data_IF_281183777415
#
_entry.id   IF_281183777415
#
_cell.length_a   1.000
_cell.length_b   1.000
_cell.length_c   1.000
_cell.angle_alpha   90.00
_cell.angle_beta   90.00
_cell.angle_gamma   90.00
#
_symmetry.space_group_name_H-M   'P 1'
#
loop_
_entity.id
_entity.type
_entity.pdbx_description
1 polymer ?
#
# COMPACT_ATOMS: atom_id res chain seq x y z
N UNK A 1 13.72 2.76 31.42
CA UNK A 1 11.94 2.80 30.52
C UNK A 1 12.78 3.34 29.08
N UNK A 2 13.90 4.39 28.87
CA UNK A 2 14.56 4.39 27.71
C UNK A 2 15.30 3.71 27.01
N UNK A 3 15.85 2.75 26.90
CA UNK A 3 16.24 1.49 26.07
C UNK A 3 14.54 1.28 25.09
N UNK A 4 13.82 0.89 25.67
CA UNK A 4 12.41 0.64 25.34
C UNK A 4 11.73 1.26 23.71
N UNK A 5 11.61 2.57 23.81
CA UNK A 5 11.46 3.53 22.49
C UNK A 5 12.32 3.42 21.31
N UNK A 6 13.45 3.79 21.95
CA UNK A 6 14.36 3.63 20.50
C UNK A 6 14.73 2.10 19.95
N UNK A 7 14.40 1.07 21.04
CA UNK A 7 13.88 -0.21 20.15
C UNK A 7 12.88 -0.62 19.58
N UNK A 8 12.07 0.21 19.72
CA UNK A 8 10.65 -0.07 19.47
C UNK A 8 10.54 0.68 18.12
N UNK A 9 11.08 1.99 17.66
CA UNK A 9 11.28 2.56 16.83
C UNK A 9 11.97 2.09 15.98
N UNK A 10 13.58 1.53 16.08
CA UNK A 10 13.85 0.84 14.91
C UNK A 10 12.91 -0.39 14.22
N UNK A 11 12.84 -0.96 15.45
CA UNK A 11 12.12 -2.68 15.50
C UNK A 11 10.88 -2.15 14.33
N UNK A 12 10.02 -0.60 14.32
CA UNK A 12 9.10 -0.06 13.31
C UNK A 12 9.73 -0.24 11.96
N UNK A 13 10.91 0.39 12.03
CA UNK A 13 11.52 0.40 10.62
C UNK A 13 12.21 -0.90 9.92
N UNK A 14 12.45 -1.51 10.90
CA UNK A 14 12.53 -3.17 10.17
C UNK A 14 11.50 -3.89 9.77
N UNK A 15 10.28 -3.77 10.70
CA UNK A 15 9.23 -4.14 10.29
C UNK A 15 8.63 -3.39 8.78
N UNK A 16 8.57 -2.20 8.61
CA UNK A 16 8.13 -1.24 7.41
C UNK A 16 9.16 -1.48 6.24
N UNK A 17 10.32 -1.61 6.43
CA UNK A 17 10.79 -2.10 5.20
C UNK A 17 10.68 -3.56 5.17
N UNK A 18 10.85 -4.34 5.90
CA UNK A 18 10.84 -6.17 5.75
C UNK A 18 9.35 -6.18 4.93
N UNK A 19 8.52 -4.90 5.21
CA UNK A 19 6.81 -5.24 4.32
C UNK A 19 7.01 -4.46 2.91
N UNK A 20 7.88 -3.10 3.07
CA UNK A 20 7.70 -2.69 1.69
C UNK A 20 8.50 -3.78 0.60
N UNK A 21 9.75 -4.47 1.36
CA UNK A 21 10.37 -5.61 0.47
C UNK A 21 9.51 -6.81 0.03
N UNK A 22 8.53 -7.07 0.61
CA UNK A 22 7.88 -8.37 0.38
C UNK A 22 6.44 -7.38 -0.63
N UNK A 23 6.16 -6.12 -0.58
CA UNK A 23 5.03 -5.47 -1.48
C UNK A 23 6.09 -5.30 -2.56
N UNK A 24 7.02 -4.77 -2.33
CA UNK A 24 7.78 -4.28 -4.09
C UNK A 24 7.28 -5.86 -4.95
N UNK A 25 7.28 -7.10 -4.43
CA UNK A 25 7.00 -8.44 -5.20
C UNK A 25 5.60 -8.27 -6.36
N UNK A 26 4.90 -7.21 -5.19
CA UNK A 26 3.36 -7.75 -5.77
C UNK A 26 3.41 -6.63 -7.21
N UNK A 27 4.01 -5.90 -7.86
CA UNK A 27 4.08 -5.09 -8.77
C UNK A 27 4.69 -6.18 -10.29
N UNK A 28 5.47 -7.29 -9.79
CA UNK A 28 5.72 -7.95 -10.43
C UNK A 28 4.82 -8.81 -10.90
N UNK A 29 4.43 -9.26 -9.88
CA UNK A 29 3.61 -10.43 -10.06
C UNK A 29 2.33 -9.72 -10.52
N UNK A 30 2.13 -9.00 -10.51
CA UNK A 30 0.54 -8.24 -10.83
C UNK A 30 0.62 -7.62 -12.61
N UNK A 31 2.33 -7.04 -12.64
CA UNK A 31 2.03 -7.36 -14.12
C UNK A 31 2.80 -8.74 -15.20
N UNK A 32 3.07 -9.61 -14.75
CA UNK A 32 2.88 -10.68 -15.05
C UNK A 32 1.36 -11.65 -15.49
N UNK A 33 0.47 -11.42 -13.79
CA UNK A 33 -0.83 -11.44 -14.50
C UNK A 33 -1.70 -10.96 -15.27
N UNK A 34 -1.35 -9.42 -15.35
CA UNK A 34 -2.09 -8.88 -16.72
C UNK A 34 -1.32 -8.68 -17.71
N UNK A 35 0.08 -8.99 -18.04
CA UNK A 35 0.51 -9.45 -19.48
C UNK A 35 0.02 -10.90 -19.82
N UNK A 36 0.36 -11.82 -19.09
CA UNK A 36 0.06 -13.30 -19.51
C UNK A 36 -1.37 -13.18 -20.13
N UNK A 37 -2.02 -13.02 -18.88
CA UNK A 37 -3.68 -14.41 -18.72
C UNK A 37 -4.84 -12.73 -18.82
N UNK A 38 -4.36 -11.30 -19.19
CA UNK A 38 -4.95 -10.17 -19.16
C UNK A 38 -6.23 -10.09 -18.38
N UNK A 39 -5.68 -10.27 -17.35
CA UNK A 39 -6.79 -10.22 -15.93
C UNK A 39 -6.55 -8.84 -15.94
N UNK A 40 -8.32 -8.28 -15.89
CA UNK A 40 -8.95 -7.20 -15.43
C UNK A 40 -8.23 -6.63 -13.94
N UNK A 41 -7.82 -5.71 -13.88
CA UNK A 41 -7.13 -4.95 -12.44
C UNK A 41 -8.44 -5.34 -11.16
N UNK A 42 -9.71 -4.90 -11.66
CA UNK A 42 -10.57 -4.69 -10.89
C UNK A 42 -11.15 -6.32 -10.49
N UNK A 43 -11.26 -6.90 -11.61
CA UNK A 43 -11.54 -8.50 -10.84
C UNK A 43 -9.86 -9.41 -10.17
N UNK A 44 -8.89 -8.55 -10.12
CA UNK A 44 -7.57 -8.86 -9.65
C UNK A 44 -7.30 -8.25 -8.52
N UNK A 45 -8.26 -6.91 -8.29
CA UNK A 45 -8.33 -6.45 -6.90
C UNK A 45 -9.09 -6.93 -5.86
N UNK A 46 -10.37 -7.90 -6.46
CA UNK A 46 -11.39 -8.37 -5.73
C UNK A 46 -10.91 -9.48 -5.13
N UNK A 47 -10.25 -10.64 -5.98
CA UNK A 47 -9.85 -11.86 -6.06
C UNK A 47 -8.78 -12.10 -4.51
N UNK A 48 -7.80 -11.04 -4.73
CA UNK A 48 -6.76 -10.85 -4.33
C UNK A 48 -6.98 -10.48 -2.73
N UNK A 49 -7.84 -9.25 -2.45
CA UNK A 49 -8.70 -8.86 -1.04
C UNK A 49 -9.25 -9.88 -0.46
N UNK A 50 -10.32 -10.93 -1.35
CA UNK A 50 -10.89 -12.02 -1.02
C UNK A 50 -9.59 -12.90 -0.33
N UNK A 51 -8.55 -13.29 -0.94
CA UNK A 51 -7.69 -14.49 -0.46
C UNK A 51 -7.19 -13.66 0.95
N UNK A 52 -6.77 -12.48 0.71
CA UNK A 52 -6.10 -12.22 2.00
C UNK A 52 -7.32 -12.17 3.08
N UNK A 53 -8.32 -11.70 3.09
CA UNK A 53 -9.53 -11.97 3.93
C UNK A 53 -9.82 -13.97 4.07
N UNK A 54 -9.78 -14.41 3.61
CA UNK A 54 -9.77 -15.75 3.19
C UNK A 54 -8.12 -16.66 4.42
N UNK A 55 -7.27 -16.07 4.15
CA UNK A 55 -5.82 -16.13 4.58
C UNK A 55 -5.75 -15.68 6.26
N UNK A 56 -6.32 -14.62 6.72
CA UNK A 56 -6.44 -13.96 7.32
C UNK A 56 -8.16 -14.48 8.41
N UNK A 57 -8.45 -15.39 8.26
CA UNK A 57 -9.40 -16.15 8.57
C UNK A 57 -9.34 -17.30 9.22
N UNK A 58 -8.26 -18.20 8.20
CA UNK A 58 -7.47 -19.14 8.54
C UNK A 58 -6.75 -19.28 9.79
N UNK A 59 -5.76 -18.20 9.40
CA UNK A 59 -4.96 -18.05 10.50
C UNK A 59 -5.54 -17.58 11.94
N UNK A 60 -6.24 -16.52 11.96
CA UNK A 60 -6.90 -15.93 13.23
C UNK A 60 -7.61 -17.59 13.42
N UNK A 61 -8.32 -18.39 12.98
CA UNK A 61 -9.04 -19.87 13.50
C UNK A 61 -8.05 -20.66 14.38
N UNK A 62 -6.72 -20.82 12.98
CA UNK A 62 -5.62 -21.79 13.54
C UNK A 62 -4.77 -21.18 14.81
N UNK A 63 -4.62 -19.92 14.47
CA UNK A 63 -3.63 -19.21 15.90
C UNK A 63 -4.05 -18.49 17.19
N UNK A 64 -5.24 -17.78 16.99
CA UNK A 64 -5.71 -17.21 17.74
C UNK A 64 -7.19 -16.74 17.90
N UNK A 65 -8.25 -18.06 17.80
CA UNK A 65 -9.66 -17.88 18.15
C UNK A 65 -10.00 -16.28 18.81
N UNK A 66 -9.92 -16.48 20.17
CA UNK A 66 -9.85 -15.41 21.36
C UNK A 66 -9.37 -13.95 20.43
N UNK A 67 -8.99 -13.99 19.36
CA UNK A 67 -9.29 -12.27 18.57
C UNK A 67 -10.28 -11.70 17.82
N UNK A 68 -11.18 -12.76 17.54
CA UNK A 68 -12.66 -12.64 16.92
C UNK A 68 -12.98 -11.49 17.59
N UNK A 69 -13.11 -11.36 18.53
CA UNK A 69 -14.27 -10.38 19.59
C UNK A 69 -13.72 -8.69 19.11
N UNK A 70 -14.41 -8.41 18.04
CA UNK A 70 -14.60 -6.54 17.78
C UNK A 70 -15.89 -6.82 18.90
N UNK A 71 -15.46 -5.58 19.46
CA UNK A 71 -16.63 -4.35 20.09
C UNK A 71 -17.65 -4.08 19.40
N UNK A 72 -19.10 -4.00 19.61
CA UNK A 72 -19.86 -3.91 18.37
C UNK A 72 -20.11 -2.52 18.28
N UNK A 73 -19.45 -1.71 19.15
CA UNK A 73 -19.14 0.15 18.58
C UNK A 73 -18.11 -0.02 17.62
N UNK A 74 -16.80 -0.64 17.60
CA UNK A 74 -15.90 -0.83 16.11
C UNK A 74 -16.47 -0.93 14.71
N UNK A 75 -17.90 -1.67 14.61
CA UNK A 75 -18.24 -2.53 13.07
C UNK A 75 -17.95 -0.78 12.02
N UNK A 76 -19.10 0.65 12.56
CA UNK A 76 -18.97 1.18 11.70
C UNK A 76 -17.98 1.52 10.96
N UNK A 77 -16.85 1.79 11.54
CA UNK A 77 -15.06 2.30 11.16
C UNK A 77 -14.57 0.94 10.60
N UNK A 78 -14.88 -0.41 11.06
CA UNK A 78 -14.26 -0.93 10.51
C UNK A 78 -14.58 -1.16 8.47
N UNK A 79 -16.36 -0.97 8.15
CA UNK A 79 -17.08 -0.88 7.52
C UNK A 79 -15.91 0.69 6.35
N UNK A 80 -16.01 1.43 6.98
CA UNK A 80 -15.62 2.70 6.67
C UNK A 80 -14.16 2.36 6.35
N UNK A 81 -13.40 1.74 6.79
CA UNK A 81 -12.11 1.39 6.67
C UNK A 81 -11.67 0.59 5.28
N UNK A 82 -12.93 -0.66 5.80
CA UNK A 82 -12.77 -1.50 4.02
C UNK A 82 -13.51 -0.86 2.91
N UNK A 83 -14.81 0.13 2.94
CA UNK A 83 -14.73 0.92 1.69
C UNK A 83 -13.39 1.92 1.56
N UNK A 84 -12.80 2.55 2.20
CA UNK A 84 -11.65 3.35 1.85
C UNK A 84 -10.22 2.27 0.75
N UNK A 85 -10.21 1.66 1.80
CA UNK A 85 -9.62 -0.13 0.83
C UNK A 85 -10.36 -0.39 -0.35
N UNK A 86 -11.59 0.05 -1.02
CA UNK A 86 -12.32 -0.47 -1.93
C UNK A 86 -12.26 0.81 -3.03
N UNK A 87 -12.43 2.10 -2.58
CA UNK A 87 -12.36 2.83 -3.23
C UNK A 87 -10.84 2.91 -3.87
N UNK A 88 -9.54 3.03 -2.89
CA UNK A 88 -8.41 3.25 -3.17
C UNK A 88 -8.08 2.50 -4.23
N UNK A 89 -8.41 0.81 -4.15
CA UNK A 89 -8.04 -0.04 -5.03
C UNK A 89 -8.49 0.09 -6.96
N UNK A 90 -10.48 0.70 -6.29
CA UNK A 90 -11.10 0.78 -7.52
C UNK A 90 -10.65 2.44 -8.61
N UNK A 91 -9.89 3.55 -7.56
CA UNK A 91 -9.44 4.52 -8.60
C UNK A 91 -7.95 4.39 -8.94
N UNK A 92 -7.36 3.76 -8.15
CA UNK A 92 -6.03 2.95 -9.24
C UNK A 92 -6.08 2.36 -10.64
N UNK A 93 -6.89 1.10 -10.22
CA UNK A 93 -7.38 0.62 -11.60
C UNK A 93 -7.53 1.79 -12.46
N UNK A 94 -8.81 2.48 -12.21
CA UNK A 94 -9.31 3.49 -13.52
C UNK A 94 -7.85 4.06 -13.39
N UNK A 95 -7.16 4.63 -12.73
CA UNK A 95 -5.09 5.46 -13.26
C UNK A 95 -4.52 4.47 -13.96
N UNK A 96 -4.59 3.13 -14.13
CA UNK A 96 -4.05 1.87 -14.34
C UNK A 96 -4.15 2.18 -16.09
N UNK A 97 -6.46 2.05 -16.29
CA UNK A 97 -6.47 2.29 -17.40
C UNK A 97 -6.35 2.65 -18.12
N UNK A 98 -6.17 4.53 -17.40
CA UNK A 98 -6.22 5.45 -18.51
C UNK A 98 -5.28 5.92 -18.52
N UNK A 99 -4.23 5.69 -18.18
CA UNK A 99 -2.49 6.09 -18.30
C UNK A 99 -1.41 5.21 -17.60
N UNK A 100 -1.46 4.14 -17.57
CA UNK A 100 -0.72 2.78 -17.64
C UNK A 100 -0.52 2.56 -15.93
N UNK A 101 0.15 1.57 -15.50
CA UNK A 101 0.30 1.13 -14.47
C UNK A 101 1.62 2.24 -13.66
N UNK A 102 2.65 2.56 -14.71
CA UNK A 102 3.41 3.25 -14.70
C UNK A 102 3.18 4.15 -13.73
N UNK A 103 2.52 5.19 -14.53
CA UNK A 103 1.90 6.59 -14.02
C UNK A 103 0.75 6.24 -13.19
N UNK A 104 -0.08 5.52 -12.99
CA UNK A 104 -0.86 5.57 -12.18
C UNK A 104 -0.29 4.92 -10.33
N UNK A 105 1.35 4.88 -10.53
CA UNK A 105 1.87 4.36 -8.98
C UNK A 105 2.67 5.30 -8.54
N UNK A 106 2.85 6.55 -10.14
CA UNK A 106 3.69 7.49 -9.21
C UNK A 106 2.45 8.54 -8.57
N UNK A 107 1.52 8.22 -9.40
CA UNK A 107 0.36 9.41 -8.84
C UNK A 107 0.13 8.74 -7.56
N UNK A 108 -0.46 7.11 -7.29
CA UNK A 108 -0.35 6.88 -5.82
C UNK A 108 0.81 6.79 -4.73
N UNK A 109 1.94 7.36 -5.16
CA UNK A 109 3.23 7.87 -4.41
C UNK A 109 3.32 9.55 -3.85
N UNK A 110 2.06 10.03 -4.11
CA UNK A 110 2.25 11.35 -3.75
C UNK A 110 1.48 11.35 -2.06
N UNK A 111 0.91 10.10 -2.12
CA UNK A 111 0.50 9.67 -0.59
C UNK A 111 1.04 10.15 0.48
N UNK A 112 2.78 10.16 0.81
CA UNK A 112 3.60 10.67 1.56
C UNK A 112 3.06 11.86 1.83
N UNK A 113 3.10 12.85 1.29
CA UNK A 113 3.24 14.06 1.34
C UNK A 113 1.45 14.49 2.11
N UNK A 114 0.65 13.84 1.17
CA UNK A 114 -0.85 13.50 1.96
C UNK A 114 -1.07 12.89 3.38
N UNK A 115 -0.25 11.86 3.30
CA UNK A 115 0.06 11.72 4.52
C UNK A 115 0.10 12.51 5.72
N UNK A 116 1.50 13.12 5.02
CA UNK A 116 2.00 14.25 6.16
C UNK A 116 0.85 15.38 6.39
N UNK A 117 0.44 15.85 5.35
CA UNK A 117 -1.02 16.70 5.55
C UNK A 117 -1.95 16.91 6.67
N UNK A 118 -2.85 15.18 6.21
CA UNK A 118 -3.89 14.67 7.28
C UNK A 118 -3.16 14.47 8.80
N UNK A 119 -2.12 13.90 8.73
CA UNK A 119 -1.53 13.65 10.20
C UNK A 119 -0.89 14.81 10.80
N UNK A 120 -0.87 15.82 9.98
CA UNK A 120 -0.76 17.15 10.87
C UNK A 120 -2.44 17.97 11.69
N UNK A 121 -3.22 17.46 10.53
CA UNK A 121 -4.51 17.96 10.96
C UNK A 121 -5.25 17.19 12.18
N UNK A 122 -4.82 15.57 12.07
CA UNK A 122 -5.65 14.47 12.84
C UNK A 122 -4.61 14.72 13.93
N UNK A 123 -3.57 13.87 13.68
CA UNK A 123 -2.86 13.22 15.04
C UNK A 123 -2.11 14.05 15.29
N UNK A 124 -1.88 15.80 14.78
CA UNK A 124 -0.88 16.98 15.48
C UNK A 124 0.35 17.05 15.68
N UNK A 125 1.05 15.57 14.47
CA UNK A 125 2.25 15.19 14.38
C UNK A 125 2.80 16.88 14.05
N UNK A 126 4.49 17.19 14.80
CA UNK A 126 4.90 17.80 14.22
C UNK A 126 5.79 17.50 13.32
N UNK A 127 5.91 18.59 12.11
CA UNK A 127 6.77 18.96 11.19
C UNK A 127 8.13 19.61 11.21
N UNK A 128 9.16 18.71 11.30
CA UNK A 128 10.66 19.16 10.89
C UNK A 128 10.94 19.74 9.58
N UNK A 129 11.83 20.68 9.28
CA UNK A 129 12.03 21.00 7.66
C UNK A 129 12.74 19.48 7.01
N UNK A 130 13.38 18.89 7.96
CA UNK A 130 14.11 17.75 7.39
C UNK A 130 13.10 16.56 7.19
N UNK A 131 11.56 16.64 7.59
CA UNK A 131 10.55 15.69 7.38
C UNK A 131 10.28 15.97 6.19
N UNK A 132 9.55 17.56 5.84
CA UNK A 132 9.61 18.10 4.47
C UNK A 132 10.55 17.71 3.22
N UNK A 133 11.01 17.99 3.79
CA UNK A 133 12.59 17.83 2.51
C UNK A 133 12.76 15.87 2.22
N UNK A 134 12.74 15.25 3.02
CA UNK A 134 12.30 13.65 3.29
C UNK A 134 11.05 13.37 1.76
N UNK A 135 10.14 13.94 2.42
CA UNK A 135 8.81 13.90 1.65
C UNK A 135 9.29 14.33 -0.17
N UNK A 136 9.75 15.57 -0.43
CA UNK A 136 10.23 15.91 -1.77
C UNK A 136 11.09 15.59 -1.97
N UNK A 137 12.60 14.47 -1.20
CA UNK A 137 13.11 13.81 -2.23
C UNK A 137 12.66 12.44 -2.30
N UNK A 138 11.60 12.22 -1.59
CA UNK A 138 11.02 10.38 -1.90
C UNK A 138 10.26 10.69 -3.31
N UNK A 139 9.65 12.04 -2.97
CA UNK A 139 8.76 12.33 -4.45
C UNK A 139 9.23 12.66 -5.59
N UNK A 140 10.52 12.92 -5.88
CA UNK A 140 11.37 12.90 -6.57
C UNK A 140 12.09 12.13 -7.13
N UNK A 141 12.71 11.06 -6.37
CA UNK A 141 12.87 9.82 -6.44
C UNK A 141 12.06 9.22 -7.17
N UNK A 142 10.63 8.99 -7.11
CA UNK A 142 9.75 7.77 -7.27
C UNK A 142 9.35 8.41 -8.74
N UNK A 143 9.20 9.81 -8.98
CA UNK A 143 9.46 10.17 -10.43
C UNK A 143 9.82 9.86 -11.22
N UNK A 144 11.74 9.74 -11.15
CA UNK A 144 12.49 9.09 -11.54
C UNK A 144 12.64 7.48 -11.96
N UNK A 145 12.21 7.06 -10.81
CA UNK A 145 12.43 5.25 -10.60
C UNK A 145 11.55 4.93 -11.60
N UNK A 146 9.99 5.60 -11.85
CA UNK A 146 9.17 4.89 -12.22
C UNK A 146 9.00 5.09 -13.84
N UNK A 147 9.49 6.08 -14.34
CA UNK A 147 9.68 5.60 -15.60
C UNK A 147 9.18 6.78 -16.19
N UNK A 148 8.52 7.43 -15.44
CA UNK A 148 7.12 8.80 -16.29
C UNK A 148 8.04 9.94 -16.22
N UNK A 149 9.43 9.87 -16.92
CA UNK A 149 9.67 10.98 -17.25
C UNK A 149 9.63 10.72 -18.94
N UNK A 150 9.40 9.43 -19.57
CA UNK A 150 9.18 9.44 -21.10
C UNK A 150 8.08 10.18 -20.96
N UNK A 151 7.82 10.91 -22.17
CA UNK A 151 6.42 11.78 -22.53
C UNK A 151 5.81 10.94 -23.46
N UNK A 152 5.87 9.31 -23.50
CA UNK A 152 5.09 8.23 -24.27
C UNK A 152 4.33 7.85 -23.20
N UNK A 153 4.32 7.72 -22.53
CA UNK A 153 4.23 6.85 -20.99
C UNK A 153 2.76 7.67 -20.84
N UNK A 154 2.98 8.86 -20.50
CA UNK A 154 1.83 9.99 -20.55
C UNK A 154 0.94 10.14 -21.13
N UNK A 155 0.17 9.18 -21.65
CA UNK A 155 -1.23 9.09 -22.50
C UNK A 155 -1.89 10.69 -21.92
N UNK A 156 -1.57 11.95 -21.66
CA UNK A 156 -2.75 12.99 -20.99
C UNK A 156 -3.68 12.47 -20.90
N UNK A 157 -4.42 11.40 -19.67
CA UNK A 157 -5.77 11.66 -20.07
C UNK A 157 -6.01 12.41 -18.46
N UNK A 158 -7.00 13.43 -18.47
CA UNK A 158 -7.38 14.15 -17.40
C UNK A 158 -7.60 13.35 -16.42
N UNK A 159 -8.75 12.53 -16.72
CA UNK A 159 -9.50 11.90 -15.63
C UNK A 159 -8.54 10.71 -14.81
N UNK A 160 -7.34 10.16 -15.90
CA UNK A 160 -6.29 9.22 -15.19
C UNK A 160 -5.12 9.64 -14.10
N UNK A 161 -5.28 10.93 -14.56
CA UNK A 161 -4.32 11.83 -13.78
C UNK A 161 -5.52 11.98 -12.11
N UNK A 162 -6.30 12.47 -12.24
CA UNK A 162 -7.50 12.70 -11.07
C UNK A 162 -7.60 11.46 -10.40
N UNK A 163 -8.05 10.37 -10.82
CA UNK A 163 -8.00 8.44 -10.36
C UNK A 163 -6.69 8.58 -9.37
N UNK A 164 -5.68 8.62 -10.07
CA UNK A 164 -4.01 8.48 -9.51
C UNK A 164 -4.00 9.25 -8.52
N UNK A 165 -4.34 10.56 -8.27
CA UNK A 165 -4.39 11.48 -7.36
C UNK A 165 -5.32 10.85 -6.24
N UNK A 166 -5.92 10.80 -6.23
CA UNK A 166 -7.57 10.21 -5.68
C UNK A 166 -6.97 8.94 -4.50
N UNK A 167 -6.22 8.35 -5.64
CA UNK A 167 -5.35 6.91 -5.14
C UNK A 167 -4.56 7.05 -3.98
N UNK A 168 -3.58 8.39 -4.02
CA UNK A 168 -2.55 8.54 -3.34
C UNK A 168 -3.59 9.45 -2.09
N UNK A 169 -4.42 10.16 -2.30
CA UNK A 169 -5.48 10.33 -1.53
C UNK A 169 -5.95 9.37 -0.32
N UNK A 170 -6.34 8.22 -0.97
CA UNK A 170 -7.41 7.13 -0.22
C UNK A 170 -6.26 6.09 0.87
N UNK A 171 -5.13 6.50 -0.22
CA UNK A 171 -4.12 5.51 0.56
C UNK A 171 -3.46 5.99 1.89
N UNK A 172 -3.65 7.65 1.91
CA UNK A 172 -3.10 8.09 2.81
C UNK A 172 -4.60 8.54 4.18
N UNK A 173 -5.58 8.06 3.76
CA UNK A 173 -6.74 8.03 4.63
C UNK A 173 -6.56 6.43 4.87
N UNK A 174 -6.41 5.29 4.14
CA UNK A 174 -6.12 3.99 4.84
C UNK A 174 -5.17 4.06 5.99
N UNK A 175 -3.71 4.75 5.67
CA UNK A 175 -2.98 4.74 6.76
C UNK A 175 -3.19 5.52 8.29
N UNK A 176 -4.07 6.03 8.12
CA UNK A 176 -4.41 7.03 9.14
C UNK A 176 -5.41 6.27 10.14
N UNK A 177 -6.13 5.80 9.42
CA UNK A 177 -6.73 4.73 9.49
C UNK A 177 -6.88 3.20 10.85
N UNK A 178 -5.95 3.00 10.10
CA UNK A 178 -4.68 2.28 10.53
C UNK A 178 -4.02 2.50 11.85
N UNK A 179 -3.21 3.65 11.34
CA UNK A 179 -2.99 4.46 13.34
C UNK A 179 -3.93 4.09 13.71
N UNK A 180 -5.33 5.09 13.52
CA UNK A 180 -6.90 5.23 14.75
C UNK A 180 -6.80 3.67 15.57
N UNK A 181 -7.18 2.57 14.77
CA UNK A 181 -7.32 1.65 14.32
C UNK A 181 -6.13 1.01 16.22
N UNK A 182 -4.79 1.01 15.42
CA UNK A 182 -3.78 0.87 16.45
C UNK A 182 -3.38 1.24 18.27
N UNK A 183 -4.32 2.81 17.70
CA UNK A 183 -4.18 3.42 18.89
C UNK A 183 -5.51 3.12 19.59
N UNK A 184 -6.71 2.95 19.12
CA UNK A 184 -7.69 2.40 20.12
C UNK A 184 -7.63 1.14 20.30
N UNK A 185 -6.31 0.37 20.14
CA UNK A 185 -6.02 -0.98 21.00
C UNK A 185 -6.75 -2.12 19.88
N UNK A 186 -7.09 -1.62 18.62
CA UNK A 186 -7.82 -2.65 18.04
C UNK A 186 -6.29 -3.87 17.43
N UNK A 187 -6.35 -5.21 17.79
CA UNK A 187 -5.62 -5.75 17.18
C UNK A 187 -5.41 -5.82 15.65
N UNK A 188 -4.09 -5.47 15.40
CA UNK A 188 -3.76 -5.22 14.09
C UNK A 188 -4.05 -6.22 13.18
N UNK A 189 -4.04 -7.30 13.28
CA UNK A 189 -4.65 -8.81 12.36
C UNK A 189 -6.10 -8.92 12.03
N UNK A 190 -6.79 -8.36 13.49
CA UNK A 190 -8.46 -8.18 13.50
C UNK A 190 -8.86 -7.20 12.65
N UNK A 191 -7.99 -6.07 12.43
CA UNK A 191 -7.96 -4.84 11.50
C UNK A 191 -8.15 -4.93 10.15
N UNK A 192 -7.06 -5.70 9.92
CA UNK A 192 -7.12 -5.97 8.31
C UNK A 192 -7.99 -6.96 8.18
N UNK A 193 -8.33 -8.22 9.06
CA UNK A 193 -9.30 -9.19 8.37
C UNK A 193 -10.72 -8.49 7.87
N UNK A 194 -11.09 -7.58 9.17
CA UNK A 194 -12.53 -7.01 8.97
C UNK A 194 -12.38 -5.79 7.73
N UNK A 195 -11.34 -4.91 7.54
CA UNK A 195 -11.41 -3.83 6.66
C UNK A 195 -11.01 -4.79 5.02
N UNK A 196 -10.34 -5.78 5.02
CA UNK A 196 -9.90 -6.71 3.45
C UNK A 196 -11.63 -7.46 3.49
N UNK A 197 -12.02 -8.14 4.53
CA UNK A 197 -13.47 -8.41 4.33
C UNK A 197 -14.33 -7.43 4.16
N UNK A 198 -13.96 -6.27 4.98
CA UNK A 198 -15.41 -5.14 3.81
C UNK A 198 -15.26 -4.75 2.31
N UNK A 199 -13.76 -4.67 1.85
CA UNK A 199 -12.90 -4.25 1.03
C UNK A 199 -13.59 -5.43 -0.21
N UNK A 200 -13.67 -6.25 0.19
CA UNK A 200 -13.81 -7.85 -1.01
C UNK A 200 -15.65 -7.67 -1.00
N UNK A 201 -16.29 -6.90 -0.11
CA UNK A 201 -17.24 -7.26 -0.65
C UNK A 201 -18.20 -6.11 -1.16
N UNK A 202 -17.32 -4.61 -0.91
CA UNK A 202 -17.72 -3.63 -1.81
C UNK A 202 -17.10 -3.84 -3.25
N UNK A 203 -15.74 -4.34 -3.12
CA UNK A 203 -15.12 -4.43 -4.54
C UNK A 203 -16.42 -5.81 -5.54
N UNK A 204 -16.87 -6.80 -4.87
CA UNK A 204 -18.26 -7.66 -5.05
C UNK A 204 -19.40 -6.93 -5.96
N UNK A 205 -19.80 -6.08 -5.20
CA UNK A 205 -20.79 -5.12 -5.28
C UNK A 205 -20.35 -4.34 -6.35
N UNK A 206 -19.34 -4.00 -6.67
CA UNK A 206 -18.97 -2.92 -7.59
C UNK A 206 -18.58 -3.69 -8.68
N UNK A 207 -18.04 -4.63 -8.75
CA UNK A 207 -18.12 -5.49 -9.93
C UNK A 207 -19.54 -5.93 -10.27
N UNK A 208 -20.13 -6.41 -9.65
CA UNK A 208 -21.56 -6.61 -9.89
C UNK A 208 -22.47 -5.62 -10.67
N UNK A 209 -22.13 -4.31 -9.91
CA UNK A 209 -23.07 -3.13 -10.32
C UNK A 209 -22.55 -2.47 -11.46
N UNK A 210 -21.12 -2.68 -11.66
CA UNK A 210 -20.83 -2.18 -13.22
C UNK A 210 -21.20 -2.70 -14.04
N UNK A 211 -21.30 -4.06 -14.01
CA UNK A 211 -21.86 -4.88 -14.95
C UNK A 211 -23.33 -5.39 -15.48
N UNK A 212 -24.07 -5.23 -14.62
CA UNK A 212 -25.42 -4.90 -14.56
C UNK A 212 -25.80 -3.40 -15.24
N UNK A 213 -25.09 -2.66 -14.95
CA UNK A 213 -25.41 -1.06 -15.91
C UNK A 213 -24.69 -1.05 -17.20
N UNK A 214 -24.08 -2.21 -17.43
CA UNK A 214 -23.57 -2.82 -18.88
C UNK A 214 -24.46 -3.52 -19.33
N UNK A 215 -25.32 -3.90 -18.43
CA UNK A 215 -26.77 -5.05 -19.46
C UNK A 215 -25.29 -6.94 -19.42
N UNK A 216 -24.43 -6.25 -18.37
CA UNK A 216 -23.45 -8.15 -18.73
C UNK A 216 -23.67 -8.50 -17.47
N UNK A 217 -24.82 -9.53 -17.04
CA UNK A 217 -24.79 -10.23 -15.36
C UNK A 217 -23.54 -11.47 -16.03
N UNK A 218 -22.62 -11.36 -15.51
CA UNK A 218 -22.11 -12.78 -15.76
C UNK A 218 -20.96 -13.02 -14.58
N UNK A 219 -21.36 -13.47 -13.56
CA UNK A 219 -20.04 -14.23 -12.71
C UNK A 219 -19.32 -14.94 -13.52
N UNK A 220 -18.93 -15.10 -14.43
CA UNK A 220 -18.21 -16.03 -15.45
C UNK A 220 -16.99 -14.65 -15.75
N UNK A 221 -17.40 -14.05 -15.51
CA UNK A 221 -16.27 -13.01 -15.71
C UNK A 221 -15.53 -11.99 -14.58
N UNK A 222 -15.39 -12.60 -13.44
CA UNK A 222 -15.10 -12.99 -12.03
C UNK A 222 -13.91 -14.51 -11.73
N UNK A 223 -14.43 -15.19 -12.78
CA UNK A 223 -13.68 -16.46 -12.90
C UNK A 223 -13.11 -16.33 -14.68
N UNK A 224 -12.17 -15.44 -14.81
CA UNK A 224 -11.28 -15.07 -15.64
C UNK A 224 -10.47 -15.54 -15.90
N UNK A 225 -9.77 -16.32 -15.41
CA UNK A 225 -8.77 -17.15 -15.01
C UNK A 225 -9.17 -18.44 -16.10
N UNK A 226 -10.90 -19.17 -15.59
CA UNK A 226 -10.98 -20.22 -15.89
C UNK A 226 -10.47 -21.19 -15.50
N UNK A 227 -9.98 -22.57 -16.03
CA UNK A 227 -9.70 -23.80 -15.23
C UNK A 227 -7.55 -23.35 -15.60
N UNK A 228 -7.42 -22.23 -15.27
CA UNK A 228 -5.90 -21.99 -15.43
C UNK A 228 -5.03 -22.50 -14.21
N UNK A 229 -4.96 -23.30 -13.36
CA UNK A 229 -4.45 -23.58 -12.17
C UNK A 229 -3.52 -23.08 -12.08
N UNK A 230 -2.75 -22.65 -12.91
CA UNK A 230 -1.22 -21.73 -12.84
C UNK A 230 -1.86 -20.35 -12.55
N UNK A 231 -2.28 -19.56 -13.27
CA UNK A 231 -3.25 -18.74 -13.05
C UNK A 231 -3.59 -18.42 -11.71
N UNK A 232 -4.42 -19.01 -11.17
CA UNK A 232 -5.63 -19.30 -9.65
C UNK A 232 -3.80 -19.05 -9.01
N UNK A 233 -3.11 -20.08 -8.95
CA UNK A 233 -2.04 -20.40 -8.17
C UNK A 233 -0.75 -19.08 -7.55
N UNK A 234 -0.86 -18.34 -8.64
CA UNK A 234 -0.41 -17.36 -8.54
C UNK A 234 -0.91 -16.28 -7.90
N UNK A 235 -2.55 -16.51 -8.55
CA UNK A 235 -3.15 -14.99 -7.49
C UNK A 235 -3.44 -15.38 -6.41
N UNK A 236 -3.15 -16.20 -6.28
CA UNK A 236 -2.87 -16.88 -4.11
C UNK A 236 -2.32 -16.56 -3.39
N UNK A 237 -0.84 -16.78 -4.81
CA UNK A 237 0.51 -16.21 -4.23
C UNK A 237 0.25 -15.22 -3.58
N UNK A 238 0.00 -14.10 -5.07
CA UNK A 238 -0.15 -12.97 -4.79
C UNK A 238 -0.81 -12.21 -3.37
N UNK A 239 -2.33 -13.00 -2.97
CA UNK A 239 -3.23 -12.20 -2.09
C UNK A 239 -2.08 -12.88 -0.51
N UNK A 240 -1.78 -14.04 -0.40
CA UNK A 240 -1.13 -14.11 0.87
C UNK A 240 -0.20 -13.88 1.10
N UNK A 241 0.72 -14.04 0.40
CA UNK A 241 2.55 -13.61 0.53
C UNK A 241 2.70 -12.05 0.70
N UNK A 242 3.16 -11.60 -0.66
CA UNK A 242 2.86 -9.81 -0.54
C UNK A 242 2.17 -9.12 0.26
N UNK A 243 0.95 -9.81 -0.67
CA UNK A 243 -0.42 -8.92 0.12
C UNK A 243 -0.50 -9.27 1.56
N UNK A 244 -1.34 -10.04 2.13
CA UNK A 244 -1.82 -10.41 3.75
C UNK A 244 0.03 -10.19 4.16
N UNK A 245 1.32 -10.69 3.75
CA UNK A 245 2.38 -10.81 4.61
C UNK A 245 2.96 -9.16 4.43
N UNK A 246 2.63 -8.41 3.57
CA UNK A 246 3.55 -7.04 3.47
C UNK A 246 2.50 -5.83 3.98
N UNK A 247 1.23 -5.98 3.74
CA UNK A 247 0.00 -5.45 4.25
C UNK A 247 0.04 -5.65 5.80
N UNK A 248 0.21 -6.98 6.40
CA UNK A 248 0.09 -7.42 7.74
C UNK A 248 1.55 -6.55 8.77
N UNK A 249 2.36 -6.78 8.15
CA UNK A 249 3.52 -5.96 8.83
C UNK A 249 3.83 -4.54 8.54
N UNK A 250 3.22 -3.94 7.47
CA UNK A 250 3.20 -2.51 7.05
C UNK A 250 2.10 -2.36 8.69
N UNK A 251 0.86 -2.63 8.70
CA UNK A 251 -0.51 -2.19 9.79
C UNK A 251 0.73 -2.55 11.18
N UNK A 252 1.17 -3.80 10.84
CA UNK A 252 1.89 -3.73 12.83
C UNK A 252 2.84 -2.54 12.56
N UNK A 253 3.91 -1.56 11.67
CA UNK A 253 4.58 -0.73 11.69
C UNK A 253 4.11 0.56 12.68
N UNK A 254 2.82 0.32 11.95
CA UNK A 254 2.20 1.99 12.47
C UNK A 254 2.13 1.77 13.94
N UNK A 255 2.08 0.61 14.85
CA UNK A 255 2.23 0.45 16.15
C UNK A 255 3.78 1.46 16.75
N UNK A 256 4.80 1.34 15.67
CA UNK A 256 5.92 1.99 16.22
C UNK A 256 6.00 3.25 16.09
N UNK A 257 5.68 3.07 14.48
CA UNK A 257 5.43 4.78 13.46
C UNK A 257 5.08 5.72 13.45
N UNK A 258 4.91 6.88 13.30
CA UNK A 258 3.88 7.44 12.77
C UNK A 258 3.30 7.01 11.12
N UNK A 259 2.35 7.71 10.88
CA UNK A 259 1.71 7.19 9.45
C UNK A 259 2.83 8.02 8.31
N UNK A 260 3.36 9.08 8.69
CA UNK A 260 3.81 10.08 7.23
C UNK A 260 5.10 8.78 7.66
N UNK A 261 6.27 8.56 8.53
CA UNK A 261 7.32 7.75 8.24
C UNK A 261 6.86 6.62 7.99
N UNK A 262 6.09 5.51 7.98
CA UNK A 262 5.62 4.22 7.58
C UNK A 262 5.31 4.52 5.73
N UNK A 263 4.72 5.54 5.93
CA UNK A 263 4.56 5.66 4.27
C UNK A 263 5.39 6.44 3.30
N UNK A 264 6.51 6.93 4.05
CA UNK A 264 7.47 6.99 3.61
C UNK A 264 8.81 5.73 3.05
N UNK A 265 8.86 5.12 4.33
CA UNK A 265 9.12 4.00 3.44
C UNK A 265 8.81 3.08 2.96
N UNK A 266 7.42 2.81 2.44
CA UNK A 266 6.74 2.04 1.75
C UNK A 266 7.15 3.00 0.35
N UNK A 267 7.33 4.15 -0.13
CA UNK A 267 7.84 4.78 -1.24
C UNK A 267 9.14 4.04 -1.39
N UNK A 268 9.63 3.20 -0.71
CA UNK A 268 10.92 2.78 -0.94
C UNK A 268 10.60 1.27 -2.25
N UNK A 269 9.44 0.95 -2.51
CA UNK A 269 9.02 0.17 -2.99
C UNK A 269 9.43 -0.19 -4.44
N UNK A 270 9.10 0.85 -5.50
CA UNK A 270 9.41 1.19 -6.63
C UNK A 270 10.66 1.14 -6.76
N UNK A 271 11.77 1.62 -6.21
CA UNK A 271 13.05 1.51 -6.40
C UNK A 271 13.67 -0.70 -5.87
N UNK A 272 12.98 -0.81 -5.23
CA UNK A 272 13.27 -2.25 -4.72
C UNK A 272 12.55 -3.29 -5.22
N UNK A 273 11.14 -2.89 -6.61
CA UNK A 273 10.83 -3.45 -7.77
C UNK A 273 11.91 -3.62 -8.89
N UNK A 274 12.14 -2.56 -8.92
CA UNK A 274 13.35 -1.95 -9.93
C UNK A 274 14.74 -3.10 -10.01
N UNK A 275 15.31 -3.64 -8.60
CA UNK A 275 16.55 -4.27 -8.13
C UNK A 275 15.82 -5.65 -8.54
N UNK A 276 14.62 -5.82 -8.13
CA UNK A 276 13.94 -7.12 -7.83
C UNK A 276 13.80 -7.36 -9.83
N UNK A 277 13.57 -6.71 -10.59
CA UNK A 277 13.06 -6.83 -12.23
C UNK A 277 14.40 -6.83 -13.07
N UNK A 278 15.59 -6.11 -12.47
CA UNK A 278 17.04 -6.51 -12.46
C UNK A 278 17.78 -8.13 -12.32
N UNK A 279 16.97 -8.42 -11.04
CA UNK A 279 17.77 -9.87 -10.64
C UNK A 279 16.90 -11.35 -11.63
N UNK A 280 15.45 -10.30 -11.46
CA UNK A 280 15.00 -11.71 -12.00
C UNK A 280 14.60 -12.02 -13.69
N UNK A 281 14.64 -10.84 -13.99
CA UNK A 281 14.68 -10.55 -15.49
C UNK A 281 15.46 -10.38 -16.28
N UNK A 282 16.13 -9.85 -15.75
CA UNK A 282 17.97 -9.24 -16.23
C UNK A 282 17.45 -7.71 -16.87
N UNK A 283 17.14 -7.39 -16.78
CA UNK A 283 16.20 -5.64 -17.35
C UNK A 283 17.02 -4.62 -16.87
N UNK A 284 17.93 -4.02 -18.00
CA UNK A 284 18.83 -3.31 -18.11
C UNK A 284 18.48 -2.21 -17.01
N UNK A 285 18.90 -1.46 -15.85
CA UNK A 285 18.24 -0.38 -14.86
C UNK A 285 18.48 1.05 -15.92
N UNK A 286 18.10 2.01 -16.22
CA UNK A 286 18.54 3.04 -16.46
C UNK A 286 19.34 3.90 -16.08
N UNK A 287 20.15 4.62 -16.45
CA UNK A 287 21.29 5.67 -15.31
C UNK A 287 20.02 6.58 -14.05
N UNK A 288 19.07 7.05 -14.95
CA UNK A 288 18.07 7.98 -14.15
C UNK A 288 17.42 6.77 -13.25
N UNK A 289 16.71 5.40 -13.20
CA UNK A 289 16.08 4.80 -12.30
C UNK A 289 17.32 4.35 -10.99
N UNK A 290 18.54 4.69 -11.45
CA UNK A 290 19.56 4.23 -10.53
C UNK A 290 19.76 5.78 -9.65
N UNK A 291 19.84 6.85 -10.43
CA UNK A 291 19.57 8.06 -9.80
C UNK A 291 18.17 8.44 -8.98
N UNK A 292 16.82 7.91 -9.29
CA UNK A 292 16.09 7.87 -8.67
C UNK A 292 15.86 6.79 -7.53
N UNK A 293 16.61 5.80 -7.27
CA UNK A 293 16.90 5.10 -5.97
C UNK A 293 17.27 5.60 -5.42
N UNK A 294 18.63 5.90 -5.29
CA UNK A 294 19.74 6.79 -4.36
C UNK A 294 18.64 7.83 -4.14
N UNK A 295 18.22 8.85 -5.15
CA UNK A 295 17.97 9.99 -4.29
C UNK A 295 16.62 9.83 -3.43
N UNK A 296 15.79 8.90 -3.68
CA UNK A 296 14.69 7.77 -2.90
C UNK A 296 15.57 7.32 -1.69
N UNK A 297 16.28 6.34 -1.30
CA UNK A 297 16.72 6.10 -0.46
C UNK A 297 17.53 7.04 0.33
N UNK A 298 17.98 8.13 0.10
CA UNK A 298 18.48 9.29 1.11
C UNK A 298 17.74 9.63 1.62
N UNK A 299 16.19 10.18 0.97
CA UNK A 299 15.11 10.73 1.43
C UNK A 299 14.80 9.55 3.02
N UNK A 300 14.10 8.41 2.34
CA UNK A 300 14.02 7.77 4.00
C UNK A 300 15.29 8.20 4.79
N UNK A 301 16.88 8.16 4.74
CA UNK A 301 17.60 7.45 5.55
C UNK A 301 17.67 9.35 6.56
N UNK A 302 17.37 9.87 5.50
CA UNK A 302 17.23 11.46 6.31
C UNK A 302 16.21 11.42 6.95
N UNK A 303 15.32 11.09 7.03
CA UNK A 303 13.98 10.64 7.74
C UNK A 303 14.08 10.06 9.10
N UNK A 304 15.10 9.43 8.90
CA UNK A 304 15.67 8.55 10.14
C UNK A 304 16.15 9.28 11.25
N UNK A 305 16.94 9.90 10.19
CA UNK A 305 18.36 10.52 11.47
C UNK A 305 17.85 11.51 11.82
N UNK A 306 16.86 12.58 10.86
CA UNK A 306 16.11 13.53 11.31
C UNK A 306 15.21 13.07 12.57
N UNK A 307 14.22 12.72 12.97
CA UNK A 307 13.82 11.85 13.93
C UNK A 307 14.35 11.28 14.91
N UNK A 308 15.80 10.40 14.94
CA UNK A 308 16.91 9.94 15.91
C UNK A 308 17.14 11.54 16.45
N UNK A 309 17.70 12.53 15.98
CA UNK A 309 18.02 13.67 16.44
C UNK A 309 17.23 14.37 17.42
N UNK A 310 15.96 14.42 16.83
CA UNK A 310 14.89 14.66 17.96
C UNK A 310 14.78 14.65 18.94
N UNK A 311 14.15 12.89 18.77
CA UNK A 311 14.39 12.00 20.25
C UNK A 311 15.07 12.36 21.17
N UNK A 312 16.60 12.52 20.92
CA UNK A 312 17.72 13.02 21.44
C UNK A 312 17.76 14.53 22.35
N UNK A 313 17.34 15.21 21.75
CA UNK A 313 16.86 16.27 21.82
C UNK A 313 15.55 16.71 23.36
N UNK A 314 14.78 16.26 22.90
CA UNK A 314 14.00 15.84 23.64
C UNK A 314 14.39 15.62 25.32
N UNK A 315 14.98 14.62 25.12
CA UNK A 315 15.52 13.74 26.37
C UNK A 315 16.51 14.39 27.07
N UNK A 316 17.61 15.44 26.14
CA UNK A 316 18.34 16.20 27.07
C UNK A 316 17.65 16.98 27.91
N UNK A 317 16.73 17.97 27.60
CA UNK A 317 15.38 18.56 28.53
C UNK A 317 14.79 18.13 29.16
N UNK A 318 14.50 16.77 29.54
CA UNK A 318 13.53 16.50 30.76
C UNK A 318 14.28 15.55 31.84
#
# INVERSE_FOLDING_TARGET
>A
MQKTSAQNFSRGYFIALTATMLWSTTGIIISYLSRHYQLPSLVLAFWRDLFVSFGMLVGLLLFSRARFQLRQTHWPFMILYGLTLAVFNSMWTFSVQYNGAAVATVLAFSSPAMTAILSRLIFKEQFSGVKILSIVLSLFGTILVSGAIDPAAWKLNPAGIIFGLLTGLFFAIYNLEGKYASDKSIDSWTAMLYSFSAAAIFLFLFNIGANSFAGKFALADLMWLGSSVGGWGILFFLGVAPTLGGFGLYTLSLRYLPPTAANLIATLEPALTAIWAFFLFRELLTGIQLIGSLILFAGVVLLRVGEKSGAVLLAEQS
#
